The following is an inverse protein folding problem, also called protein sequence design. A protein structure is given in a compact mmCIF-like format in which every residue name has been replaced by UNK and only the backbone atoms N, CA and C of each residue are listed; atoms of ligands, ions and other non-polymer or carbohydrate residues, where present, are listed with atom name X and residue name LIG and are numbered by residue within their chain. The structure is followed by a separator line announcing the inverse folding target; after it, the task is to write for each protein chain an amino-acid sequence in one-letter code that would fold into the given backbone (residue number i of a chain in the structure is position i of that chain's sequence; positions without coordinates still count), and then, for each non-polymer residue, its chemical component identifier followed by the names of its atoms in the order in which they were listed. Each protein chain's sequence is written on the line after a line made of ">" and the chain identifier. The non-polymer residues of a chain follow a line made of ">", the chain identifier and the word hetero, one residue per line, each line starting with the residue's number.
data_IF_090110247710
#
_entry.id   IF_090110247710
#
_cell.length_a   1.000
_cell.length_b   1.000
_cell.length_c   1.000
_cell.angle_alpha   90.00
_cell.angle_beta   90.00
_cell.angle_gamma   90.00
#
_symmetry.space_group_name_H-M   'P 1'
#
loop_
_entity.id
_entity.type
_entity.pdbx_description
1 polymer ?
#
# COMPACT_ATOMS: atom_id res chain seq x y z
N UNK A 1 -16.24 28.65 16.37
CA UNK A 1 -16.11 27.20 15.12
C UNK A 1 -17.17 27.53 14.03
N UNK A 2 -17.34 27.45 12.96
CA UNK A 2 -18.56 27.44 12.13
C UNK A 2 -19.49 25.99 12.39
N UNK A 3 -21.32 26.61 12.51
CA UNK A 3 -21.61 25.21 12.54
C UNK A 3 -21.12 24.13 11.49
N UNK A 4 -21.46 23.06 11.89
CA UNK A 4 -21.56 21.45 11.17
C UNK A 4 -22.48 21.41 10.93
N UNK A 5 -22.74 21.51 9.55
CA UNK A 5 -24.49 21.46 8.92
C UNK A 5 -24.60 20.58 7.72
N UNK A 6 -23.13 19.96 7.00
CA UNK A 6 -22.96 19.07 6.14
C UNK A 6 -21.63 18.91 5.76
N UNK A 7 -21.55 17.85 4.89
CA UNK A 7 -20.51 17.14 4.27
C UNK A 7 -19.00 18.19 4.25
N UNK A 8 -20.03 19.16 3.33
CA UNK A 8 -19.04 20.24 2.47
C UNK A 8 -18.58 21.18 3.81
N UNK A 9 -18.96 21.61 5.26
CA UNK A 9 -18.20 21.78 6.49
C UNK A 9 -17.03 21.22 7.05
N UNK A 10 -16.41 20.18 6.30
CA UNK A 10 -14.80 20.07 6.92
C UNK A 10 -14.11 20.28 5.72
N UNK A 11 -13.11 20.13 5.98
CA UNK A 11 -11.70 20.85 4.78
C UNK A 11 -10.97 19.52 4.94
N UNK A 12 -11.55 18.23 5.21
CA UNK A 12 -10.71 17.07 5.04
C UNK A 12 -11.44 15.99 5.40
N UNK A 13 -11.42 14.88 4.39
CA UNK A 13 -11.94 13.72 5.21
C UNK A 13 -10.95 12.41 5.12
N UNK A 14 -10.62 11.99 6.26
CA UNK A 14 -10.14 11.11 6.38
C UNK A 14 -10.46 9.44 6.76
N UNK A 15 -10.01 8.34 6.20
CA UNK A 15 -10.63 7.38 5.65
C UNK A 15 -9.10 6.07 6.43
N UNK A 16 -9.79 5.26 7.72
CA UNK A 16 -8.44 4.48 7.72
C UNK A 16 -9.40 3.20 7.65
N UNK A 17 -9.39 2.37 6.83
CA UNK A 17 -9.68 0.95 6.82
C UNK A 17 -9.18 -0.29 5.74
N UNK A 18 -9.92 -1.36 5.65
CA UNK A 18 -9.49 -1.99 4.70
C UNK A 18 -10.66 -2.98 4.28
N UNK A 19 -12.03 -2.14 4.13
CA UNK A 19 -13.24 -2.99 3.87
C UNK A 19 -14.06 -1.70 2.72
N UNK A 20 -15.36 -2.54 3.12
CA UNK A 20 -16.64 -1.77 2.25
C UNK A 20 -17.85 -1.24 3.32
N UNK A 21 -18.18 -0.11 3.11
CA UNK A 21 -17.22 1.21 2.33
C UNK A 21 -16.01 1.55 2.99
N UNK A 22 -15.43 1.99 2.44
CA UNK A 22 -13.92 2.69 2.15
C UNK A 22 -13.55 3.75 1.59
N UNK A 23 -12.43 4.16 1.12
CA UNK A 23 -11.97 5.39 0.73
C UNK A 23 -12.69 5.67 -0.52
N UNK A 24 -12.81 4.31 -0.84
CA UNK A 24 -13.21 5.00 -2.37
C UNK A 24 -14.35 5.15 -3.05
N UNK A 25 -15.15 4.80 -1.59
CA UNK A 25 -16.66 5.06 -1.62
C UNK A 25 -16.32 6.81 -1.11
N UNK A 26 -16.04 7.03 -0.45
CA UNK A 26 -15.52 8.63 0.24
C UNK A 26 -14.94 9.11 -0.68
N UNK A 27 -14.64 8.83 -1.39
CA UNK A 27 -13.95 9.60 -2.81
C UNK A 27 -15.31 9.70 -3.87
N UNK A 28 -15.43 8.82 -3.98
CA UNK A 28 -16.58 8.40 -5.38
C UNK A 28 -18.88 9.77 -4.52
N UNK A 29 -18.36 9.77 -3.55
CA UNK A 29 -19.88 9.73 -2.68
C UNK A 29 -19.69 11.14 -1.83
N UNK A 30 -18.41 11.65 -0.95
CA UNK A 30 -17.97 13.06 -0.38
C UNK A 30 -17.07 13.78 -1.07
N UNK A 31 -16.25 13.55 -1.47
CA UNK A 31 -14.96 14.00 -2.19
C UNK A 31 -15.37 14.52 -3.10
N UNK A 32 -15.68 13.82 -4.27
CA UNK A 32 -15.77 14.37 -5.31
C UNK A 32 -17.20 15.22 -5.57
N UNK A 33 -17.70 15.47 -5.32
CA UNK A 33 -19.58 15.70 -5.32
C UNK A 33 -19.63 17.09 -4.41
N UNK A 34 -18.46 17.05 -3.45
CA UNK A 34 -18.41 17.97 -2.11
C UNK A 34 -16.93 19.02 -2.37
N UNK A 35 -15.92 18.59 -3.08
CA UNK A 35 -15.26 19.29 -3.41
C UNK A 35 -13.98 19.49 -2.55
N UNK A 36 -14.09 18.41 -1.29
CA UNK A 36 -13.76 18.07 -0.09
C UNK A 36 -12.13 17.03 -0.29
N UNK A 37 -10.94 17.11 0.01
CA UNK A 37 -9.92 16.24 -0.13
C UNK A 37 -9.79 15.20 0.55
N UNK A 38 -9.79 13.83 -0.21
CA UNK A 38 -9.61 13.02 1.16
C UNK A 38 -8.24 12.34 1.16
N UNK A 39 -7.85 11.84 2.50
CA UNK A 39 -6.58 11.12 2.71
C UNK A 39 -7.21 9.94 3.41
N UNK A 40 -6.25 9.35 3.62
CA UNK A 40 -6.19 7.31 4.29
C UNK A 40 -5.33 6.97 4.11
N UNK A 41 -5.64 5.53 5.16
CA UNK A 41 -4.88 4.30 5.21
C UNK A 41 -5.32 3.69 4.87
N UNK A 42 -5.11 2.44 3.94
CA UNK A 42 -5.64 1.63 4.01
C UNK A 42 -4.68 -0.21 3.35
N UNK A 43 -4.89 -1.26 3.87
CA UNK A 43 -4.54 -2.41 3.88
C UNK A 43 -3.76 -2.49 2.50
N UNK A 44 -2.49 -3.00 2.05
CA UNK A 44 -1.88 -3.44 0.79
C UNK A 44 -1.89 -3.79 -0.17
N UNK A 45 -3.20 -4.52 0.12
CA UNK A 45 -4.11 -4.80 -0.93
C UNK A 45 -5.06 -4.25 -1.79
N UNK A 46 -5.38 -3.07 -0.99
CA UNK A 46 -6.41 -1.76 -1.30
C UNK A 46 -5.70 -0.75 -1.90
N UNK A 47 -4.54 -0.76 -1.68
CA UNK A 47 -4.07 0.67 -2.37
C UNK A 47 -3.42 0.92 -3.25
N UNK A 48 -3.23 -0.48 -4.74
CA UNK A 48 -3.03 -0.61 -6.20
C UNK A 48 -4.38 0.12 -6.40
N UNK A 49 -5.78 -0.34 -6.03
CA UNK A 49 -7.16 0.49 -6.68
C UNK A 49 -7.02 1.73 -6.03
N UNK A 50 -6.46 2.24 -4.99
CA UNK A 50 -6.70 3.81 -4.96
C UNK A 50 -5.72 4.76 -5.43
N UNK A 51 -4.89 4.32 -6.05
CA UNK A 51 -3.69 5.11 -7.22
C UNK A 51 -4.38 5.39 -7.79
N UNK A 52 -5.39 5.72 -8.70
CA UNK A 52 -5.74 6.07 -9.95
C UNK A 52 -6.66 7.20 -9.14
N UNK A 53 -7.20 7.15 -8.20
CA UNK A 53 -7.79 8.95 -7.50
C UNK A 53 -6.32 9.89 -7.23
N UNK A 54 -5.31 9.28 -7.00
CA UNK A 54 -4.10 10.34 -6.51
C UNK A 54 -3.58 11.21 -8.25
N UNK A 55 -3.41 12.43 -7.93
CA UNK A 55 -3.40 13.15 -6.59
C UNK A 55 -4.94 13.94 -6.68
N UNK A 56 -5.74 14.07 -7.90
CA UNK A 56 -6.46 15.06 -8.22
C UNK A 56 -7.89 14.87 -6.92
N UNK A 57 -7.89 13.84 -6.42
CA UNK A 57 -9.19 13.21 -5.84
C UNK A 57 -9.11 12.66 -4.37
N UNK A 58 -7.64 12.03 -4.55
CA UNK A 58 -6.98 11.72 -2.68
C UNK A 58 -6.19 12.59 -2.73
N UNK A 59 -5.67 13.06 -1.69
CA UNK A 59 -4.52 13.62 -1.40
C UNK A 59 -3.49 12.88 -0.41
N UNK A 60 -3.83 12.05 0.38
CA UNK A 60 -2.65 10.99 0.79
C UNK A 60 -3.30 9.76 0.90
N UNK A 61 -2.44 9.38 0.96
CA UNK A 61 -2.71 7.44 0.91
C UNK A 61 -1.15 6.99 2.00
N UNK A 62 -1.93 5.95 2.61
CA UNK A 62 -0.91 5.21 3.92
C UNK A 62 -1.02 3.71 3.44
N UNK A 63 -0.63 3.32 2.45
CA UNK A 63 -0.78 1.95 1.82
C UNK A 63 0.03 0.86 2.74
N UNK A 64 -0.95 -0.15 3.22
CA UNK A 64 -0.34 -1.34 4.48
C UNK A 64 0.92 -0.45 5.11
N UNK A 65 1.32 -1.89 5.59
CA UNK A 65 3.08 -1.37 5.99
C UNK A 65 4.03 -0.49 6.26
N UNK A 66 4.09 -0.81 4.53
CA UNK A 66 4.88 0.03 3.39
C UNK A 66 4.63 1.62 3.83
N UNK A 67 3.50 1.91 3.72
CA UNK A 67 2.82 3.49 4.23
C UNK A 67 3.32 3.45 5.48
N UNK A 68 3.05 3.22 6.36
CA UNK A 68 3.60 2.93 7.52
C UNK A 68 4.97 3.64 7.62
N UNK A 69 5.81 2.29 7.54
CA UNK A 69 7.19 2.52 7.31
C UNK A 69 7.87 3.76 6.64
N UNK A 70 7.48 3.96 5.82
CA UNK A 70 7.65 5.53 5.01
C UNK A 70 7.27 6.84 5.96
N UNK A 71 6.17 6.92 6.02
CA UNK A 71 5.71 7.51 7.39
C UNK A 71 6.35 7.51 8.55
N UNK A 72 7.04 6.58 9.20
CA UNK A 72 7.96 6.99 10.39
C UNK A 72 8.96 7.15 10.07
N UNK A 73 9.89 6.87 8.91
CA UNK A 73 11.32 6.99 8.31
C UNK A 73 11.29 8.58 8.05
N UNK A 74 10.08 9.37 7.57
CA UNK A 74 10.18 10.62 6.89
C UNK A 74 10.02 11.47 8.51
N UNK A 75 9.29 10.94 9.13
CA UNK A 75 8.26 11.20 10.58
C UNK A 75 10.12 11.73 11.90
N UNK A 76 11.54 10.39 11.47
CA UNK A 76 12.34 10.41 12.59
C UNK A 76 13.17 11.22 11.47
N UNK A 77 13.29 11.27 10.42
CA UNK A 77 14.25 12.40 9.71
C UNK A 77 13.94 13.85 10.08
N UNK A 78 12.54 14.17 10.58
CA UNK A 78 12.80 15.74 10.63
C UNK A 78 12.40 15.95 11.80
N UNK A 79 12.21 14.86 12.46
CA UNK A 79 12.13 15.20 14.10
C UNK A 79 12.62 14.23 15.28
N UNK A 80 14.18 14.48 14.99
CA UNK A 80 14.85 13.42 15.94
C UNK A 80 14.72 13.21 17.33
N UNK A 81 13.47 13.88 17.57
CA UNK A 81 12.89 13.23 19.11
C UNK A 81 12.22 12.29 18.85
N UNK A 82 11.72 11.52 17.83
CA UNK A 82 10.75 10.54 17.63
C UNK A 82 11.77 9.28 17.34
N UNK A 83 13.15 9.15 17.32
CA UNK A 83 14.37 8.19 16.58
C UNK A 83 14.36 7.15 17.95
N UNK A 84 13.99 7.37 19.11
CA UNK A 84 13.83 6.92 20.55
C UNK A 84 12.21 6.02 20.99
N UNK A 85 11.37 6.72 19.92
CA UNK A 85 10.12 5.35 19.77
C UNK A 85 10.45 4.05 19.05
N UNK A 86 9.37 3.56 19.39
CA UNK A 86 9.09 2.08 18.89
C UNK A 86 8.29 2.55 17.15
N UNK A 87 8.89 2.05 16.36
CA UNK A 87 9.06 2.12 15.21
C UNK A 87 8.27 0.73 14.29
N UNK A 88 6.79 0.67 14.87
CA UNK A 88 6.65 -0.91 14.09
C UNK A 88 6.48 -1.16 12.75
N UNK A 89 5.89 -0.19 12.02
CA UNK A 89 5.94 0.21 10.93
C UNK A 89 7.38 -0.25 9.73
N UNK A 90 8.27 0.54 10.39
CA UNK A 90 9.52 -0.32 9.76
C UNK A 90 10.31 -1.25 10.39
N UNK A 91 10.02 -1.90 11.72
CA UNK A 91 10.42 -2.88 12.23
C UNK A 91 9.67 -4.31 11.19
N UNK A 92 8.62 -4.21 11.04
CA UNK A 92 7.64 -5.10 10.28
C UNK A 92 7.90 -5.32 8.73
N UNK A 93 9.23 -4.18 8.25
CA UNK A 93 9.38 -4.27 6.90
C UNK A 93 10.77 -5.17 6.80
N UNK A 94 11.27 -5.53 7.76
CA UNK A 94 12.34 -6.89 7.23
C UNK A 94 12.02 -7.75 7.32
N UNK A 95 10.78 -9.13 8.08
CA UNK A 95 10.53 -10.01 7.94
C UNK A 95 9.59 -9.82 6.38
N UNK A 96 9.31 -8.77 6.19
CA UNK A 96 8.25 -8.97 4.38
C UNK A 96 9.31 -8.97 3.78
N UNK A 97 10.84 -8.26 3.28
CA UNK A 97 11.37 -8.28 2.41
C UNK A 97 12.43 -9.53 2.27
N UNK A 98 12.43 -10.51 3.75
CA UNK A 98 13.53 -11.89 3.62
C UNK A 98 12.35 -12.67 3.20
N UNK A 99 10.68 -12.28 3.52
CA UNK A 99 9.90 -13.51 2.74
C UNK A 99 9.69 -13.23 1.50
N UNK A 100 10.00 -12.35 0.90
CA UNK A 100 9.67 -12.07 -0.73
C UNK A 100 10.84 -12.72 -1.08
N UNK A 101 12.09 -12.33 -1.21
CA UNK A 101 13.37 -12.84 -1.25
C UNK A 101 13.26 -14.79 -1.74
N UNK A 102 12.71 -15.12 -0.49
CA UNK A 102 12.60 -16.45 -0.10
C UNK A 102 11.66 -17.15 -1.64
N UNK A 103 10.68 -16.28 -1.45
CA UNK A 103 9.60 -16.81 -2.44
C UNK A 103 10.04 -16.32 -3.94
N UNK A 104 10.74 -15.43 -4.43
CA UNK A 104 11.31 -14.92 -5.74
C UNK A 104 12.41 -16.00 -6.22
N UNK A 105 13.17 -16.27 -4.82
CA UNK A 105 14.17 -17.81 -5.07
C UNK A 105 13.71 -19.14 -5.57
N UNK A 106 12.54 -19.51 -4.70
CA UNK A 106 11.86 -20.71 -5.19
C UNK A 106 11.35 -20.51 -6.31
N UNK A 107 10.69 -19.19 -6.98
CA UNK A 107 10.34 -19.53 -8.19
C UNK A 107 11.10 -19.32 -9.30
N UNK A 108 12.79 -19.01 -9.16
CA UNK A 108 13.59 -19.18 -9.94
C UNK A 108 13.80 -20.27 -10.41
N UNK A 109 14.24 -21.24 -8.77
CA UNK A 109 14.66 -22.47 -9.17
C UNK A 109 13.47 -23.21 -9.26
N UNK A 110 12.30 -23.09 -9.38
CA UNK A 110 11.79 -23.66 -10.09
C UNK A 110 11.21 -23.85 -11.86
N UNK A 111 11.44 -22.34 -12.23
CA UNK A 111 11.41 -22.00 -13.29
C UNK A 111 13.08 -22.41 -14.14
N UNK A 112 14.19 -23.07 -13.50
CA UNK A 112 15.18 -23.70 -14.41
C UNK A 112 15.16 -25.15 -13.73
N UNK A 113 14.68 -25.64 -12.93
CA UNK A 113 14.18 -27.12 -13.37
C UNK A 113 13.16 -27.70 -14.01
N UNK A 114 12.25 -26.76 -14.66
CA UNK A 114 11.23 -26.99 -15.73
C UNK A 114 11.79 -26.94 -16.86
N UNK A 115 13.08 -25.79 -16.69
CA UNK A 115 13.88 -25.82 -18.51
C UNK A 115 14.50 -27.38 -19.09
N UNK A 116 15.63 -27.27 -17.25
CA UNK A 116 16.21 -28.53 -17.77
C UNK A 116 14.91 -29.48 -18.21
N UNK A 117 14.12 -30.38 -17.38
CA UNK A 117 13.24 -31.18 -18.24
C UNK A 117 12.90 -30.93 -18.78
N UNK A 118 11.97 -29.79 -19.74
CA UNK A 118 11.97 -29.62 -20.66
C UNK A 118 12.60 -29.75 -21.82
N UNK A 119 13.89 -29.71 -21.87
CA UNK A 119 15.18 -29.57 -23.01
C UNK A 119 15.71 -30.87 -22.83
N UNK A 120 15.22 -31.85 -22.10
CA UNK A 120 15.72 -33.34 -22.00
C UNK A 120 14.61 -34.10 -22.76
N UNK A 121 13.10 -33.92 -22.45
CA UNK A 121 12.23 -34.11 -23.30
C UNK A 121 12.44 -34.08 -24.56
N UNK A 122 12.73 -32.84 -25.17
CA UNK A 122 12.51 -32.39 -26.52
C UNK A 122 14.15 -33.28 -27.50
N UNK A 123 15.07 -33.47 -26.56
CA UNK A 123 16.25 -34.34 -27.02
C UNK A 123 16.14 -36.15 -27.01
N UNK A 124 14.91 -36.33 -26.08
CA UNK A 124 14.63 -37.91 -25.92
C UNK A 124 13.62 -38.16 -27.02
N UNK A 125 13.09 -37.45 -27.36
CA UNK A 125 11.95 -37.55 -28.99
C UNK A 125 13.04 -36.96 -30.05
N UNK A 126 14.05 -36.97 -30.49
CA UNK A 126 14.43 -37.14 -31.57
C UNK A 126 15.41 -37.85 -31.74
N UNK A 127 16.07 -38.85 -30.62
CA UNK A 127 16.72 -40.24 -31.00
C UNK A 127 16.27 -41.23 -30.48
#
# INVERSE_FOLDING_TARGET
>A
MKPVRNLTSFDLIVGLGGGTPGIKEWILFAGDPGGIPVAGGCTAVQAPLLYPYWPNQLLGLLGGIKGAAEYESELIKHYPKYKSQSHPGINMMGPQAIAHIVIMVFIIIGNITFFIERSREKKGKLG
#
